data_IF_449760119302
#
_entry.id   IF_449760119302
#
_cell.length_a   1.000
_cell.length_b   1.000
_cell.length_c   1.000
_cell.angle_alpha   90.00
_cell.angle_beta   90.00
_cell.angle_gamma   90.00
#
_symmetry.space_group_name_H-M   'P 1'
#
loop_
_entity.id
_entity.type
_entity.pdbx_description
1 polymer ?
#
# COMPACT_ATOMS: atom_id res chain seq x y z
N UNK A 1 -14.17 -3.34 -24.90
CA UNK A 1 -14.53 -2.07 -25.60
C UNK A 1 -13.96 -0.81 -25.17
N UNK A 2 -13.13 -0.36 -23.99
CA UNK A 2 -12.66 1.24 -24.34
C UNK A 2 -11.38 0.92 -24.85
N UNK A 3 -10.55 -0.04 -24.89
CA UNK A 3 -9.22 -0.37 -25.38
C UNK A 3 -8.82 -0.03 -26.99
N UNK A 4 -10.44 -0.54 -27.32
CA UNK A 4 -10.82 -0.63 -29.15
C UNK A 4 -11.50 0.45 -29.64
N UNK A 5 -11.71 1.11 -28.77
CA UNK A 5 -12.69 2.63 -29.37
C UNK A 5 -12.25 3.11 -30.40
N UNK A 6 -11.00 3.49 -30.79
CA UNK A 6 -10.77 3.86 -32.19
C UNK A 6 -11.11 2.92 -33.37
N UNK A 7 -10.92 1.39 -33.39
CA UNK A 7 -10.77 0.82 -34.59
C UNK A 7 -12.39 -0.46 -33.53
N UNK A 8 -13.34 -0.30 -33.52
CA UNK A 8 -14.63 -1.04 -32.82
C UNK A 8 -15.07 -1.96 -33.81
N UNK A 9 -14.32 -2.07 -35.13
CA UNK A 9 -14.60 -2.92 -36.25
C UNK A 9 -13.75 -3.80 -36.67
N UNK A 10 -12.13 -3.35 -36.61
CA UNK A 10 -11.21 -3.83 -36.86
C UNK A 10 -11.83 -3.26 -38.24
N UNK A 11 -11.75 -1.86 -38.90
CA UNK A 11 -12.19 -2.07 -40.31
C UNK A 11 -10.47 -1.12 -40.90
N UNK A 12 -9.79 -0.87 -39.27
CA UNK A 12 -8.31 -0.33 -39.74
C UNK A 12 -7.16 -0.81 -39.43
N UNK A 13 -7.40 -2.05 -38.82
CA UNK A 13 -6.19 -2.84 -38.63
C UNK A 13 -5.23 -2.36 -37.67
N UNK A 14 -5.92 -1.39 -36.60
CA UNK A 14 -5.05 -0.79 -35.19
C UNK A 14 -5.55 -1.31 -34.28
N UNK A 15 -4.57 -1.90 -33.15
CA UNK A 15 -4.23 -2.52 -32.38
C UNK A 15 -4.72 -2.23 -30.99
N UNK A 16 -5.07 -2.76 -29.60
CA UNK A 16 -5.83 -1.93 -28.65
C UNK A 16 -4.90 -0.81 -28.41
N UNK A 17 -5.39 -0.24 -27.51
CA UNK A 17 -5.12 0.98 -26.84
C UNK A 17 -4.32 0.54 -25.52
N UNK A 18 -3.71 1.30 -24.66
CA UNK A 18 -2.96 1.18 -23.55
C UNK A 18 -4.36 0.30 -22.39
N UNK A 19 -5.32 0.77 -22.63
CA UNK A 19 -6.37 0.27 -21.24
C UNK A 19 -6.57 -1.57 -22.13
N UNK A 20 -6.24 -2.41 -22.97
CA UNK A 20 -5.90 -3.28 -23.35
C UNK A 20 -4.75 -4.20 -22.73
N UNK A 21 -3.93 -3.94 -22.22
CA UNK A 21 -2.78 -4.48 -21.07
C UNK A 21 -2.65 -4.43 -20.06
N UNK A 22 -2.54 -5.35 -19.11
CA UNK A 22 -2.53 -5.31 -17.25
C UNK A 22 -1.02 -4.07 -17.30
N UNK A 23 -0.06 -4.16 -17.71
CA UNK A 23 1.22 -3.38 -17.32
C UNK A 23 0.95 -2.25 -18.11
N UNK A 24 0.08 -1.61 -18.95
CA UNK A 24 0.09 -0.22 -19.28
C UNK A 24 -1.34 0.41 -18.93
N UNK A 25 -2.74 -0.38 -18.45
CA UNK A 25 -4.43 -0.03 -18.13
C UNK A 25 -3.61 1.20 -17.18
N UNK A 26 -3.05 1.07 -16.35
CA UNK A 26 -3.28 2.05 -15.17
C UNK A 26 -2.43 3.78 -14.79
N UNK A 27 -1.80 3.70 -16.51
CA UNK A 27 -1.52 5.01 -17.43
C UNK A 27 -2.39 5.64 -17.72
N UNK A 28 -3.91 5.50 -17.93
CA UNK A 28 -4.82 6.02 -18.37
C UNK A 28 -6.02 6.47 -17.47
N UNK A 29 -6.20 7.59 -17.16
CA UNK A 29 -7.36 8.10 -16.39
C UNK A 29 -8.43 7.41 -16.85
N UNK A 30 -8.73 7.04 -17.72
CA UNK A 30 -9.86 5.76 -17.63
C UNK A 30 -10.35 5.00 -16.84
N UNK A 31 -8.71 4.39 -16.69
CA UNK A 31 -8.84 2.74 -15.80
C UNK A 31 -9.49 3.47 -14.37
N UNK A 32 -9.55 4.57 -13.57
CA UNK A 32 -9.85 5.17 -12.58
C UNK A 32 -11.06 5.01 -12.31
N UNK A 33 -11.66 5.66 -13.61
CA UNK A 33 -13.16 5.94 -13.93
C UNK A 33 -13.72 4.71 -13.74
N UNK A 34 -13.31 4.03 -14.66
CA UNK A 34 -14.60 2.52 -14.97
C UNK A 34 -14.33 1.73 -13.52
N UNK A 35 -12.60 1.69 -12.73
CA UNK A 35 -13.05 1.07 -11.36
C UNK A 35 -13.67 1.62 -10.18
N UNK A 36 -13.45 2.78 -10.53
CA UNK A 36 -14.46 3.57 -9.24
C UNK A 36 -16.34 2.78 -9.56
N UNK A 37 -15.98 2.93 -11.16
CA UNK A 37 -17.60 2.46 -11.06
C UNK A 37 -17.79 0.74 -10.81
N UNK A 38 -16.84 0.10 -11.07
CA UNK A 38 -17.33 -1.43 -10.57
C UNK A 38 -16.59 -1.42 -9.00
N UNK A 39 -16.22 -0.76 -8.37
CA UNK A 39 -16.00 -0.38 -7.24
C UNK A 39 -17.63 -0.30 -6.67
N UNK A 40 -17.87 0.78 -7.41
CA UNK A 40 -19.81 1.14 -6.42
C UNK A 40 -20.47 -0.54 -6.56
N UNK A 41 -20.39 -1.39 -7.30
CA UNK A 41 -21.09 -2.42 -7.55
C UNK A 41 -20.82 -3.05 -6.27
N UNK A 42 -19.32 -3.03 -5.88
CA UNK A 42 -19.01 -4.15 -4.48
C UNK A 42 -19.38 -3.13 -3.18
N UNK A 43 -19.23 -1.44 -2.80
CA UNK A 43 -19.57 -0.89 -2.22
C UNK A 43 -21.28 -0.85 -2.24
N UNK A 44 -21.91 -1.45 -2.92
CA UNK A 44 -23.52 -1.60 -2.97
C UNK A 44 -23.83 -3.07 -2.27
N UNK A 45 -23.12 -3.79 -2.32
CA UNK A 45 -23.09 -5.14 -1.72
C UNK A 45 -22.22 -5.14 -0.35
N UNK A 46 -21.46 -4.20 0.02
CA UNK A 46 -20.69 -4.39 1.51
C UNK A 46 -21.67 -3.40 2.19
N UNK A 47 -22.73 -2.24 1.77
CA UNK A 47 -24.07 -1.71 2.45
C UNK A 47 -24.91 -2.71 2.60
N UNK A 48 -24.77 -4.08 2.32
CA UNK A 48 -26.10 -4.87 2.92
C UNK A 48 -25.82 -5.57 4.43
N UNK A 49 -24.71 -5.28 4.55
CA UNK A 49 -24.12 -6.42 6.17
C UNK A 49 -24.18 -5.23 7.40
N UNK A 50 -24.56 -5.99 8.23
CA UNK A 50 -24.75 -5.53 9.21
C UNK A 50 -23.19 -4.28 10.14
N UNK A 51 -23.17 -3.22 10.49
CA UNK A 51 -21.95 -2.83 10.90
C UNK A 51 -21.58 -3.54 11.78
N UNK A 52 -19.97 -3.61 11.74
CA UNK A 52 -19.58 -4.21 13.04
C UNK A 52 -19.66 -3.70 14.21
N UNK A 53 -20.15 -5.03 15.42
CA UNK A 53 -20.21 -4.66 16.64
C UNK A 53 -19.35 -4.39 17.58
N UNK A 54 -19.31 -4.13 18.65
CA UNK A 54 -18.54 -3.98 19.29
C UNK A 54 -17.70 -5.48 20.01
N UNK A 55 -17.75 -5.92 19.82
CA UNK A 55 -17.51 -7.56 19.90
C UNK A 55 -16.36 -7.58 18.74
N UNK A 56 -16.79 -7.44 17.51
CA UNK A 56 -15.64 -7.22 16.24
C UNK A 56 -14.63 -6.49 16.56
N UNK A 57 -15.02 -5.31 17.09
CA UNK A 57 -14.00 -4.35 17.27
C UNK A 57 -12.76 -4.11 18.33
N UNK A 58 -13.46 -4.82 19.58
CA UNK A 58 -13.11 -4.67 20.97
C UNK A 58 -11.97 -5.73 20.73
N UNK A 59 -10.75 -5.44 21.58
CA UNK A 59 -9.71 -6.01 21.88
C UNK A 59 -9.79 -5.97 23.51
N UNK A 60 -10.14 -7.23 24.56
CA UNK A 60 -10.40 -6.21 25.97
C UNK A 60 -9.17 -6.78 26.35
N UNK A 61 -8.74 -5.36 27.29
CA UNK A 61 -7.42 -5.32 27.91
C UNK A 61 -6.15 -4.48 27.13
N UNK A 62 -6.63 -4.23 25.91
CA UNK A 62 -6.05 -3.54 25.12
C UNK A 62 -5.90 -2.11 24.88
N UNK A 63 -5.44 -1.24 25.18
CA UNK A 63 -5.30 0.37 25.33
C UNK A 63 -4.01 1.09 24.44
N UNK A 64 -4.73 1.28 23.51
CA UNK A 64 -3.51 2.30 22.30
C UNK A 64 -3.53 3.63 23.07
N UNK A 65 -2.29 3.55 24.11
CA UNK A 65 -2.04 5.41 24.93
C UNK A 65 -1.19 6.28 24.11
N UNK A 66 -0.36 5.63 22.59
CA UNK A 66 -0.59 7.03 22.04
C UNK A 66 0.33 6.37 20.30
N UNK A 67 0.08 6.69 19.43
CA UNK A 67 0.20 6.68 18.07
C UNK A 67 1.03 7.67 17.33
N UNK A 68 2.50 7.71 17.38
CA UNK A 68 3.12 8.39 16.82
C UNK A 68 3.69 8.09 15.53
N UNK A 69 4.31 9.00 14.61
CA UNK A 69 5.46 8.72 13.26
C UNK A 69 6.41 9.58 13.31
N UNK A 70 8.09 9.13 13.62
CA UNK A 70 9.36 9.93 13.87
C UNK A 70 10.09 9.44 12.26
N UNK A 71 10.45 10.38 11.58
CA UNK A 71 11.37 10.34 10.73
C UNK A 71 12.30 9.00 11.45
N UNK A 72 13.60 8.63 10.18
CA UNK A 72 14.32 7.80 10.81
C UNK A 72 15.73 9.02 10.69
N UNK A 73 15.75 10.25 11.51
CA UNK A 73 16.98 11.09 11.65
C UNK A 73 16.83 12.14 12.82
N UNK A 74 17.64 11.96 13.40
CA UNK A 74 17.54 13.05 14.94
C UNK A 74 17.03 14.33 14.68
N UNK A 75 16.47 14.58 16.04
CA UNK A 75 16.00 15.79 15.83
C UNK A 75 14.22 15.59 14.85
N UNK A 76 13.59 14.83 14.41
CA UNK A 76 12.65 14.80 13.27
C UNK A 76 11.46 15.31 14.07
N UNK A 77 10.76 16.32 12.99
CA UNK A 77 9.13 16.47 13.91
C UNK A 77 8.39 15.07 13.73
N UNK A 78 7.88 15.09 15.10
CA UNK A 78 7.28 13.88 14.77
C UNK A 78 5.81 14.35 14.05
N UNK A 79 4.73 13.33 13.67
CA UNK A 79 3.71 12.97 12.99
C UNK A 79 3.84 13.77 11.64
N UNK A 80 4.88 13.76 10.87
CA UNK A 80 4.95 14.54 9.81
C UNK A 80 5.88 13.40 8.80
N UNK A 81 5.15 13.43 7.70
CA UNK A 81 5.87 12.56 6.74
C UNK A 81 6.03 12.91 5.57
N UNK A 82 7.75 13.16 4.50
CA UNK A 82 8.17 14.11 3.98
C UNK A 82 8.20 13.01 2.43
N UNK A 83 8.03 13.54 1.53
CA UNK A 83 7.64 13.15 0.09
C UNK A 83 8.86 13.99 -0.63
N UNK A 84 9.45 12.93 -1.90
CA UNK A 84 10.30 14.10 -2.60
C UNK A 84 10.20 13.36 -4.40
N UNK A 85 11.04 13.78 -5.07
CA UNK A 85 11.63 12.91 -6.08
C UNK A 85 12.64 12.34 -5.76
N UNK A 86 12.42 11.05 -6.75
CA UNK A 86 13.87 10.27 -6.81
C UNK A 86 14.15 10.13 -8.11
N UNK A 87 15.59 10.39 -8.49
CA UNK A 87 16.00 10.33 -10.03
C UNK A 87 16.70 8.67 -9.68
N UNK A 88 16.13 7.40 -10.42
CA UNK A 88 16.78 6.50 -10.31
C UNK A 88 17.01 6.13 -11.68
N UNK A 89 18.09 4.66 -12.04
CA UNK A 89 18.12 4.04 -12.67
C UNK A 89 17.84 2.65 -13.28
N UNK A 90 17.59 2.06 -14.42
CA UNK A 90 17.95 0.92 -14.43
C UNK A 90 18.12 0.29 -16.09
N UNK A 91 18.71 -0.94 -16.12
CA UNK A 91 19.21 -1.58 -17.49
C UNK A 91 17.87 -2.13 -18.47
N UNK A 92 17.82 -1.68 -19.14
CA UNK A 92 16.96 -2.13 -20.00
C UNK A 92 17.37 -3.92 -21.38
N UNK A 93 18.57 -3.36 -21.13
CA UNK A 93 19.27 -4.28 -22.12
C UNK A 93 18.95 -5.64 -22.54
N UNK A 94 18.50 -6.48 -21.28
CA UNK A 94 17.70 -7.88 -21.30
C UNK A 94 16.61 -7.62 -22.15
N UNK A 95 15.60 -6.59 -22.59
CA UNK A 95 14.34 -6.43 -22.80
C UNK A 95 14.13 -5.59 -24.33
N UNK A 96 15.41 -5.48 -25.26
CA UNK A 96 15.73 -4.92 -26.29
C UNK A 96 16.12 -5.94 -27.39
N UNK A 97 15.29 -6.18 -28.75
CA UNK A 97 15.94 -7.06 -29.31
C UNK A 97 16.04 -6.45 -30.28
N UNK A 98 17.47 -7.11 -31.05
CA UNK A 98 18.80 -6.33 -32.32
C UNK A 98 19.32 -4.86 -31.63
N UNK A 99 18.96 -4.45 -30.00
CA UNK A 99 20.00 -3.80 -29.35
C UNK A 99 21.72 -4.15 -29.67
N UNK A 100 22.63 -2.47 -29.64
CA UNK A 100 24.15 -2.91 -29.61
C UNK A 100 24.28 -3.66 -28.00
N UNK A 101 25.04 -4.49 -28.26
CA UNK A 101 25.72 -5.60 -27.01
C UNK A 101 25.93 -4.67 -26.11
N UNK A 102 25.46 -4.93 -24.92
CA UNK A 102 26.09 -4.58 -23.49
C UNK A 102 24.38 -3.82 -22.74
N UNK A 103 24.79 -3.15 -21.73
CA UNK A 103 23.36 -2.52 -20.81
C UNK A 103 22.89 -1.53 -21.33
N UNK A 104 21.96 -1.41 -21.10
CA UNK A 104 21.01 -0.54 -21.99
C UNK A 104 20.92 0.61 -20.90
N UNK A 105 21.31 1.41 -20.01
CA UNK A 105 20.75 2.33 -18.93
C UNK A 105 19.78 3.91 -19.47
N UNK A 106 18.31 3.44 -18.66
CA UNK A 106 17.43 4.53 -18.80
C UNK A 106 17.56 5.26 -17.04
N UNK A 107 17.33 7.01 -17.28
CA UNK A 107 16.91 7.46 -16.01
C UNK A 107 15.66 8.11 -16.06
N UNK A 108 15.10 7.56 -15.05
CA UNK A 108 13.61 8.09 -14.75
C UNK A 108 13.56 8.77 -13.26
N UNK A 109 12.53 9.49 -13.29
CA UNK A 109 12.43 9.91 -11.75
C UNK A 109 10.62 9.66 -11.56
N UNK A 110 10.83 9.02 -10.25
CA UNK A 110 9.72 8.85 -9.75
C UNK A 110 9.50 9.55 -8.00
N UNK A 111 8.57 9.39 -7.36
CA UNK A 111 7.88 9.60 -5.98
C UNK A 111 8.63 8.63 -5.11
N UNK A 112 8.96 9.49 -3.99
CA UNK A 112 9.81 9.07 -2.60
C UNK A 112 9.14 9.17 -1.20
N UNK A 113 9.63 8.82 -0.55
CA UNK A 113 9.80 9.21 1.11
C UNK A 113 10.45 8.81 1.56
N UNK A 114 10.97 10.06 2.53
CA UNK A 114 11.67 9.58 4.10
C UNK A 114 11.37 8.47 4.85
N UNK A 115 12.68 7.48 5.20
CA UNK A 115 12.25 6.26 5.86
C UNK A 115 11.76 6.79 7.61
N UNK A 116 10.90 6.32 7.70
CA UNK A 116 10.08 6.59 9.28
C UNK A 116 9.38 5.28 10.03
N UNK A 117 9.25 5.67 11.24
CA UNK A 117 9.14 4.49 12.07
C UNK A 117 8.03 4.91 12.94
N UNK A 118 7.05 4.62 12.79
CA UNK A 118 5.84 4.21 14.04
C UNK A 118 6.36 3.78 15.47
N UNK A 119 5.81 4.60 16.17
CA UNK A 119 5.76 4.48 17.79
C UNK A 119 4.83 4.40 18.35
N UNK A 120 4.29 3.15 18.82
CA UNK A 120 3.00 2.77 19.62
C UNK A 120 3.39 2.22 20.70
N UNK A 121 2.51 3.11 22.06
CA UNK A 121 2.33 2.75 23.25
C UNK A 121 1.39 2.10 23.31
N UNK A 122 1.10 0.61 24.09
CA UNK A 122 0.17 0.10 24.18
C UNK A 122 -0.11 -0.36 26.11
N UNK A 123 -1.08 0.02 26.50
CA UNK A 123 -1.10 -0.78 27.53
C UNK A 123 -1.62 -1.98 27.66
N UNK A 124 -1.61 -3.14 27.93
CA UNK A 124 -2.07 -4.53 28.53
C UNK A 124 -2.44 -5.25 29.99
N UNK A 125 -3.49 -5.46 30.07
CA UNK A 125 -3.72 -6.31 31.10
C UNK A 125 -3.99 -7.66 31.66
N UNK A 126 -4.30 -8.32 30.38
CA UNK A 126 -4.37 -9.16 30.06
C UNK A 126 -3.09 -10.50 30.36
N UNK A 127 -3.12 -11.90 30.27
CA UNK A 127 -2.05 -12.90 30.06
C UNK A 127 -1.16 -12.53 27.97
N UNK A 128 0.15 -12.76 28.68
CA UNK A 128 0.84 -12.38 27.17
C UNK A 128 -0.45 -13.27 26.11
N UNK A 129 -0.93 -12.44 25.26
CA UNK A 129 -0.78 -12.76 23.94
C UNK A 129 -0.60 -12.50 22.68
N UNK A 130 -1.04 -12.35 21.78
CA UNK A 130 -0.65 -12.29 20.17
C UNK A 130 -1.64 -11.04 19.69
N UNK A 131 -1.50 -10.15 19.38
CA UNK A 131 -2.52 -9.34 18.78
C UNK A 131 -1.77 -8.89 17.30
N UNK A 132 -2.73 -8.41 16.76
CA UNK A 132 -2.79 -8.17 15.02
C UNK A 132 -2.90 -6.78 15.23
N UNK A 133 -1.88 -5.90 14.85
CA UNK A 133 -1.96 -4.57 14.34
C UNK A 133 -1.86 -3.49 13.61
N UNK A 134 -2.97 -3.09 13.03
CA UNK A 134 -3.30 -2.64 11.62
C UNK A 134 -3.21 -0.99 11.82
N UNK A 135 -2.59 -0.60 10.59
CA UNK A 135 -2.60 0.76 10.29
C UNK A 135 -3.10 1.23 8.95
N UNK A 136 -3.77 2.25 9.01
CA UNK A 136 -4.51 3.01 7.94
C UNK A 136 -4.36 4.19 7.71
N UNK A 137 -4.10 4.93 6.85
CA UNK A 137 -4.07 6.84 6.35
C UNK A 137 -5.38 6.80 6.02
N UNK A 138 -5.87 8.46 6.11
CA UNK A 138 -6.96 8.84 5.46
C UNK A 138 -7.10 10.05 5.32
N UNK A 139 -7.58 10.55 4.03
CA UNK A 139 -7.12 12.23 4.18
C UNK A 139 -8.12 12.83 5.17
N UNK A 140 -8.06 14.36 5.76
CA UNK A 140 -8.80 14.83 6.32
C UNK A 140 -10.07 15.69 5.67
N UNK A 141 -9.63 15.98 4.28
CA UNK A 141 -10.31 17.20 3.52
C UNK A 141 -10.32 16.19 2.17
N UNK A 142 -11.43 17.25 1.61
CA UNK A 142 -11.28 16.93 -0.37
C UNK A 142 -9.97 18.02 -0.72
N UNK A 143 -10.57 18.24 -2.20
CA UNK A 143 -9.80 19.03 -3.15
C UNK A 143 -10.49 20.41 -2.77
N UNK A 144 -11.13 20.58 -2.05
CA UNK A 144 -12.08 21.99 -1.77
C UNK A 144 -11.57 22.41 -0.70
N UNK A 145 -10.43 21.82 0.25
CA UNK A 145 -10.27 22.14 1.86
C UNK A 145 -11.67 21.56 2.54
N UNK A 146 -12.83 21.47 2.03
CA UNK A 146 -13.92 20.83 2.98
C UNK A 146 -13.70 19.65 3.85
N UNK A 147 -13.84 19.34 5.52
CA UNK A 147 -13.55 18.51 6.01
C UNK A 147 -14.08 17.24 5.36
N UNK A 148 -14.01 16.10 5.51
CA UNK A 148 -14.52 14.74 4.73
C UNK A 148 -15.27 14.23 5.69
N UNK A 149 -16.84 13.73 5.71
CA UNK A 149 -17.66 12.75 6.53
C UNK A 149 -16.83 11.33 6.62
N UNK A 150 -17.42 11.39 7.22
CA UNK A 150 -16.76 9.83 8.30
C UNK A 150 -17.16 8.53 6.54
N UNK A 151 -18.38 8.45 6.19
CA UNK A 151 -18.58 7.74 5.41
C UNK A 151 -17.95 8.16 4.06
N UNK A 152 -17.52 9.26 3.47
CA UNK A 152 -16.12 9.36 2.64
C UNK A 152 -14.81 8.72 2.93
N UNK A 153 -14.79 9.30 4.02
CA UNK A 153 -13.30 9.39 4.60
C UNK A 153 -12.81 7.93 4.71
N UNK A 154 -13.68 7.14 5.25
CA UNK A 154 -13.79 5.50 5.45
C UNK A 154 -13.54 4.63 3.94
N UNK A 155 -13.60 5.47 2.66
CA UNK A 155 -13.88 4.99 1.46
C UNK A 155 -12.16 5.50 0.88
N UNK A 156 -11.50 6.81 1.84
CA UNK A 156 -10.06 6.76 1.23
C UNK A 156 -8.98 5.91 2.04
N UNK A 157 -9.47 5.45 3.30
CA UNK A 157 -8.46 4.94 3.97
C UNK A 157 -7.76 3.59 3.38
N UNK A 158 -6.84 4.17 3.45
CA UNK A 158 -5.85 3.29 2.48
C UNK A 158 -4.58 2.34 3.86
N UNK A 159 -4.36 1.05 3.72
CA UNK A 159 -3.81 0.21 4.34
C UNK A 159 -2.41 0.74 4.26
N UNK A 160 -2.02 0.85 5.29
CA UNK A 160 -0.25 1.09 5.31
C UNK A 160 0.71 -0.08 6.10
N UNK A 161 -0.07 -1.13 6.97
CA UNK A 161 0.66 -1.49 7.56
C UNK A 161 -0.54 -2.85 8.28
N UNK A 162 -0.27 -4.16 8.33
CA UNK A 162 -0.29 -4.88 8.92
C UNK A 162 0.28 -6.57 9.68
N UNK A 163 1.14 -6.15 10.89
CA UNK A 163 1.75 -7.15 11.29
C UNK A 163 1.19 -7.49 12.52
N UNK A 164 1.89 -9.22 13.29
CA UNK A 164 1.73 -9.27 14.18
C UNK A 164 2.86 -8.81 15.51
N UNK A 165 1.74 -8.30 16.77
CA UNK A 165 3.33 -8.11 17.77
C UNK A 165 2.20 -9.32 19.02
N UNK A 166 3.25 -9.41 19.87
CA UNK A 166 2.89 -10.41 21.27
C UNK A 166 2.70 -9.30 22.52
N UNK A 167 1.90 -9.01 22.71
CA UNK A 167 1.76 -8.26 24.12
C UNK A 167 2.13 -8.89 25.50
N UNK A 168 2.68 -7.96 26.31
CA UNK A 168 3.25 -8.63 27.34
C UNK A 168 1.92 -7.73 28.62
N UNK A 169 1.55 -8.34 29.65
CA UNK A 169 0.92 -7.53 30.73
C UNK A 169 1.63 -6.13 30.86
N UNK A 170 1.85 -5.07 31.04
CA UNK A 170 1.68 -3.78 31.61
C UNK A 170 2.15 -2.61 30.15
N UNK A 171 3.22 -2.24 30.16
CA UNK A 171 3.27 -0.63 29.26
C UNK A 171 4.00 -1.95 28.03
N UNK A 172 3.60 -1.64 26.67
CA UNK A 172 4.28 -2.22 25.50
C UNK A 172 4.75 -1.45 24.51
N UNK A 173 6.42 -1.10 24.31
CA UNK A 173 6.38 0.14 23.41
C UNK A 173 7.02 -0.65 22.05
N UNK A 174 6.14 -0.41 20.89
CA UNK A 174 6.51 -0.80 19.45
C UNK A 174 6.77 -0.04 18.99
N UNK A 175 8.03 -0.52 17.99
CA UNK A 175 8.64 0.43 17.28
C UNK A 175 8.47 -0.85 15.71
N UNK A 176 7.71 0.63 14.77
CA UNK A 176 7.65 -0.63 13.73
C UNK A 176 8.52 0.31 12.12
N UNK A 177 8.98 -0.39 11.73
CA UNK A 177 10.05 0.76 10.42
C UNK A 177 8.57 0.69 9.01
N UNK A 178 8.77 1.89 8.14
CA UNK A 178 7.80 1.71 7.33
C UNK A 178 8.60 0.85 5.97
N UNK A 179 9.92 0.40 6.22
CA UNK A 179 10.32 0.13 5.06
C UNK A 179 9.93 -1.99 5.36
N UNK A 180 8.94 -2.31 6.55
CA UNK A 180 8.61 -3.73 7.07
C UNK A 180 7.26 -3.55 6.53
N UNK A 181 6.87 -2.53 6.02
CA UNK A 181 5.71 -2.50 5.53
C UNK A 181 5.18 -3.99 4.81
N UNK A 182 3.71 -4.66 5.32
CA UNK A 182 3.09 -5.82 4.76
C UNK A 182 2.45 -5.75 3.33
N UNK A 183 2.96 -4.17 3.18
CA UNK A 183 1.50 -3.95 1.89
C UNK A 183 3.06 -3.60 0.50
N UNK A 184 4.26 -3.16 1.56
CA UNK A 184 5.42 -2.87 0.06
C UNK A 184 5.92 -3.76 -0.02
N UNK A 185 7.07 -3.88 -1.37
CA UNK A 185 8.01 -4.65 -1.43
C UNK A 185 9.26 -3.97 -1.98
N UNK A 186 10.31 -3.82 -1.56
CA UNK A 186 11.54 -3.03 -1.77
C UNK A 186 11.65 -2.79 -3.17
N UNK A 187 12.55 -1.82 -3.56
CA UNK A 187 12.60 -1.12 -4.51
C UNK A 187 13.28 -2.36 -6.41
N UNK A 188 14.24 -2.76 -4.91
CA UNK A 188 15.50 -3.94 -5.57
C UNK A 188 14.47 -5.09 -6.13
N UNK A 189 13.78 -5.01 -5.57
CA UNK A 189 12.50 -6.62 -6.17
C UNK A 189 11.37 -6.14 -7.41
N UNK A 190 11.48 -4.77 -7.28
CA UNK A 190 10.41 -4.11 -8.76
C UNK A 190 11.09 -3.80 -9.75
N UNK A 191 12.88 -3.21 -9.55
CA UNK A 191 13.48 -3.34 -10.76
C UNK A 191 14.19 -3.98 -10.71
N UNK A 192 14.58 -5.55 -10.65
CA UNK A 192 15.60 -6.49 -10.76
C UNK A 192 15.88 -6.68 -12.17
N UNK A 193 17.10 -6.75 -12.54
CA UNK A 193 17.84 -7.18 -13.36
C UNK A 193 17.26 -8.63 -14.04
N UNK A 194 16.19 -9.26 -15.05
CA UNK A 194 15.89 -10.27 -15.35
C UNK A 194 16.87 -11.15 -15.95
N UNK A 195 18.05 -10.43 -16.58
CA UNK A 195 18.95 -11.83 -17.04
C UNK A 195 19.71 -12.03 -15.98
N UNK A 196 19.44 -11.93 -14.49
CA UNK A 196 20.06 -12.31 -12.99
C UNK A 196 19.20 -12.85 -12.31
N UNK A 197 18.15 -13.81 -13.09
CA UNK A 197 17.24 -14.33 -12.60
C UNK A 197 16.71 -15.97 -13.24
N UNK A 198 16.91 -16.89 -12.30
CA UNK A 198 16.63 -18.41 -12.62
C UNK A 198 15.55 -18.37 -12.84
N UNK A 199 15.34 -18.90 -13.97
CA UNK A 199 14.02 -18.79 -14.56
C UNK A 199 12.94 -20.21 -13.89
N UNK A 200 13.37 -20.75 -13.66
CA UNK A 200 12.77 -22.37 -12.87
C UNK A 200 11.94 -22.37 -11.61
N UNK A 201 12.16 -21.41 -10.93
CA UNK A 201 11.21 -21.33 -9.74
C UNK A 201 10.39 -20.83 -9.28
N UNK A 202 9.21 -21.67 -8.66
CA UNK A 202 7.42 -21.10 -8.71
C UNK A 202 7.66 -19.95 -7.64
N UNK A 203 8.41 -19.77 -6.61
CA UNK A 203 8.61 -18.54 -5.84
C UNK A 203 9.07 -17.09 -6.98
N UNK A 204 9.37 -17.21 -7.89
CA UNK A 204 9.86 -16.44 -8.84
C UNK A 204 8.62 -15.39 -9.16
N UNK A 205 7.19 -15.76 -9.08
CA UNK A 205 6.14 -15.15 -9.96
C UNK A 205 5.48 -13.88 -8.61
N UNK A 206 5.63 -14.87 -7.49
CA UNK A 206 5.09 -14.23 -6.47
C UNK A 206 6.04 -13.04 -5.92
N UNK A 207 6.98 -13.18 -6.75
CA UNK A 207 8.48 -12.08 -5.59
C UNK A 207 7.92 -10.68 -6.49
N UNK A 208 7.20 -10.51 -7.40
CA UNK A 208 7.15 -9.37 -7.73
C UNK A 208 5.83 -8.60 -7.66
N UNK A 209 5.23 -9.15 -6.91
CA UNK A 209 3.56 -8.60 -6.63
C UNK A 209 3.62 -8.04 -4.70
N UNK A 210 3.38 -7.14 -4.74
CA UNK A 210 3.07 -5.76 -3.74
C UNK A 210 3.48 -4.11 -4.45
N UNK A 211 3.01 -3.51 -3.85
CA UNK A 211 3.06 -2.37 -3.96
C UNK A 211 4.52 -1.47 -3.76
N UNK A 212 4.76 -1.02 -4.95
CA UNK A 212 6.56 -0.81 -4.67
C UNK A 212 6.29 0.56 -3.49
N UNK A 213 7.67 0.27 -2.49
CA UNK A 213 7.83 1.10 -0.86
C UNK A 213 7.85 2.53 -1.51
N UNK A 214 7.90 2.78 -2.63
CA UNK A 214 8.57 4.71 -2.91
C UNK A 214 6.85 5.03 -2.83
N UNK A 215 5.78 4.12 -3.32
CA UNK A 215 4.44 4.70 -3.37
C UNK A 215 3.91 4.72 -2.01
N UNK A 216 4.01 4.00 -0.78
CA UNK A 216 3.76 4.17 0.03
C UNK A 216 2.98 4.80 0.95
N UNK A 217 3.42 6.07 0.80
CA UNK A 217 2.65 7.38 1.05
C UNK A 217 2.71 8.42 0.00
N UNK A 218 0.86 8.64 0.21
CA UNK A 218 0.63 9.66 -1.24
C UNK A 218 1.43 10.88 -0.84
N UNK A 219 1.35 11.51 -2.55
CA UNK A 219 2.48 12.26 -2.33
C UNK A 219 2.34 13.78 -1.63
N UNK A 220 1.07 14.08 -1.48
CA UNK A 220 0.61 15.32 -0.76
C UNK A 220 0.86 16.48 -1.44
N UNK A 221 1.37 17.87 -0.98
CA UNK A 221 1.58 19.04 -1.40
C UNK A 221 2.66 19.67 -1.34
N UNK A 222 3.01 20.56 -1.56
CA UNK A 222 3.87 21.42 -0.86
C UNK A 222 3.61 22.28 0.65
N UNK A 223 2.32 22.58 0.59
CA UNK A 223 2.11 23.62 2.13
C UNK A 223 1.50 22.19 2.98
N UNK A 224 1.30 20.74 3.07
CA UNK A 224 1.33 19.66 3.53
C UNK A 224 -0.45 19.42 3.50
N UNK A 225 -0.55 18.23 3.30
CA UNK A 225 -2.05 18.05 3.31
C UNK A 225 -2.19 16.84 4.53
N UNK A 226 -3.17 17.40 5.56
CA UNK A 226 -3.40 16.66 6.46
C UNK A 226 -4.16 15.55 6.39
N UNK A 227 -3.59 14.12 7.29
CA UNK A 227 -4.04 12.64 6.99
C UNK A 227 -4.57 12.72 8.32
N UNK A 228 -5.72 11.70 9.12
CA UNK A 228 -5.97 10.89 10.70
C UNK A 228 -5.11 9.73 9.77
N UNK A 229 -3.86 9.39 10.76
CA UNK A 229 -2.91 8.22 10.87
C UNK A 229 -3.96 7.37 11.94
N UNK A 230 -4.49 6.27 11.63
CA UNK A 230 -5.42 5.25 12.42
C UNK A 230 -4.45 4.35 12.63
N UNK A 231 -4.52 3.34 13.95
CA UNK A 231 -3.86 2.38 14.39
C UNK A 231 -4.98 1.64 14.89
N UNK A 232 -4.89 0.04 15.14
CA UNK A 232 -6.17 -0.99 15.41
C UNK A 232 -5.34 -1.93 15.96
N UNK A 233 -5.46 -2.44 17.40
CA UNK A 233 -4.86 -3.62 17.71
C UNK A 233 -5.79 -5.08 17.61
N UNK A 234 -6.81 -5.82 16.71
CA UNK A 234 -7.17 -6.61 16.73
C UNK A 234 -6.89 -8.38 17.52
N UNK A 235 -7.60 -9.01 17.86
CA UNK A 235 -7.15 -10.26 18.36
C UNK A 235 -6.59 -11.25 17.58
N UNK A 236 -5.39 -11.76 17.64
CA UNK A 236 -4.79 -12.19 16.33
C UNK A 236 -5.45 -13.55 16.63
N UNK A 237 -6.32 -14.24 17.36
CA UNK A 237 -6.62 -15.66 17.90
C UNK A 237 -7.76 -15.40 16.66
N UNK A 238 -8.71 -14.35 16.55
CA UNK A 238 -9.64 -14.58 15.46
C UNK A 238 -9.30 -14.39 14.08
N UNK A 239 -8.09 -13.20 13.71
CA UNK A 239 -7.35 -12.94 12.79
C UNK A 239 -6.81 -14.20 11.54
N UNK A 240 -5.82 -15.12 12.70
CA UNK A 240 -5.50 -16.19 12.33
C UNK A 240 -6.01 -17.18 11.15
N UNK A 241 -5.75 -17.92 10.28
CA UNK A 241 -6.07 -18.74 9.50
C UNK A 241 -4.79 -20.02 9.63
N UNK A 242 -5.71 -20.69 9.77
CA UNK A 242 -4.92 -22.27 10.15
C UNK A 242 -5.13 -23.32 8.71
N UNK A 243 -4.11 -22.51 8.00
CA UNK A 243 -4.61 -23.33 6.32
C UNK A 243 -3.51 -24.96 6.71
N UNK A 244 -4.88 -25.92 6.08
CA UNK A 244 -4.68 -27.12 6.79
C UNK A 244 -3.69 -27.98 5.91
N UNK A 245 -3.00 -26.98 5.19
CA UNK A 245 -1.61 -27.54 4.26
C UNK A 245 -0.66 -26.36 4.45
N UNK A 246 0.61 -26.61 4.38
CA UNK A 246 1.79 -25.80 4.01
C UNK A 246 1.98 -25.92 2.59
N UNK A 247 1.84 -25.13 1.97
CA UNK A 247 2.24 -24.98 0.32
C UNK A 247 3.58 -24.50 0.77
#
# INVERSE_FOLDING_TARGET
LLSLVHDPREDFLESFGVMGDVTTAMRDPVFYRWHTFVDSIFQRHKQRFAPYGPAELRNPGVNLLSLETELDRRDSVKNTLLTFWQRSQFDLGAGIDFGAEGSVFVTFTHLQHAAFNYRLQVAYSGTAKPATLRIFLAPKRNERGQSLTFEEQRRLAIEMDTFRVNLTPGINNIIRRSANSSVTIPYERTFRNVANTNIGDANFRFCGCGWPSHMLVPKGDQFGVEYDLFAMLSDHEQDRVNPLFDE
#
